data_IF_308078097297
#
_entry.id   IF_308078097297
#
_cell.length_a   1.000
_cell.length_b   1.000
_cell.length_c   1.000
_cell.angle_alpha   90.00
_cell.angle_beta   90.00
_cell.angle_gamma   90.00
#
_symmetry.space_group_name_H-M   'P 1'
#
loop_
_entity.id
_entity.type
_entity.pdbx_description
1 polymer ?
#
# COMPACT_ATOMS: atom_id res chain seq x y z
N UNK A 1 26.87 -12.23 -16.29
CA UNK A 1 25.32 -12.13 -16.66
C UNK A 1 25.08 -12.69 -15.01
N UNK A 2 24.79 -11.25 -13.89
CA UNK A 2 24.04 -11.34 -12.88
C UNK A 2 23.57 -10.32 -12.71
N UNK A 3 22.22 -9.96 -13.63
CA UNK A 3 21.44 -8.94 -13.15
C UNK A 3 20.53 -9.51 -11.74
N UNK A 4 20.14 -9.13 -10.89
CA UNK A 4 18.93 -8.72 -10.47
C UNK A 4 19.42 -8.45 -8.65
N UNK A 5 18.28 -7.26 -8.64
CA UNK A 5 17.26 -6.87 -7.47
C UNK A 5 17.31 -6.85 -6.27
N UNK A 6 18.70 -6.28 -5.54
CA UNK A 6 18.39 -5.69 -4.52
C UNK A 6 18.78 -4.14 -3.99
N UNK A 7 19.09 -3.57 -5.19
CA UNK A 7 19.07 -2.24 -4.91
C UNK A 7 17.39 -1.51 -5.31
N UNK A 8 16.92 -0.90 -3.53
CA UNK A 8 15.95 -0.46 -3.52
C UNK A 8 14.72 -0.54 -2.34
N UNK A 9 15.47 -1.06 -1.85
CA UNK A 9 14.43 -1.60 -0.73
C UNK A 9 14.94 -0.71 1.16
N UNK A 10 13.86 0.37 1.01
CA UNK A 10 13.94 1.92 1.68
C UNK A 10 13.03 1.36 2.59
N UNK A 11 13.55 0.67 3.75
CA UNK A 11 12.91 0.52 5.08
C UNK A 11 12.18 1.80 5.74
N UNK A 12 10.58 1.56 5.09
CA UNK A 12 9.53 2.95 5.83
C UNK A 12 9.23 2.77 7.08
N UNK A 13 9.16 3.42 7.89
CA UNK A 13 7.98 3.18 9.16
C UNK A 13 7.19 2.91 8.72
N UNK A 14 6.97 1.31 9.64
CA UNK A 14 5.08 0.48 9.88
C UNK A 14 4.47 1.46 10.51
N UNK A 15 3.76 2.10 9.77
CA UNK A 15 2.14 2.63 10.71
C UNK A 15 0.66 1.87 10.59
N UNK A 16 0.80 1.20 11.89
CA UNK A 16 -0.62 0.85 11.69
C UNK A 16 -1.65 1.75 12.83
N UNK A 17 -2.94 1.62 12.65
CA UNK A 17 -4.00 2.39 13.18
C UNK A 17 -4.98 1.14 13.23
N UNK A 18 -6.17 1.38 14.36
CA UNK A 18 -7.29 0.75 14.53
C UNK A 18 -8.57 1.63 14.44
N UNK A 19 -9.56 0.75 14.49
CA UNK A 19 -10.50 1.29 14.41
C UNK A 19 -11.68 0.64 14.56
N UNK A 20 -12.68 0.96 15.50
CA UNK A 20 -14.14 0.03 15.72
C UNK A 20 -14.89 0.21 14.55
N UNK A 21 -15.59 -0.44 14.28
CA UNK A 21 -17.03 -0.03 13.19
C UNK A 21 -17.85 -1.35 13.20
N UNK A 22 -19.14 -0.71 13.88
CA UNK A 22 -20.00 -1.81 14.25
C UNK A 22 -19.84 -3.18 15.10
N UNK A 23 -18.56 -3.14 16.07
CA UNK A 23 -18.52 -3.98 17.12
C UNK A 23 -17.17 -4.40 16.20
N UNK A 24 -16.65 -4.45 15.48
CA UNK A 24 -15.62 -5.45 14.70
C UNK A 24 -14.45 -4.26 14.46
N UNK A 25 -13.51 -4.83 15.13
CA UNK A 25 -11.96 -4.00 15.00
C UNK A 25 -11.24 -4.16 13.17
N UNK A 26 -11.09 -3.53 13.05
CA UNK A 26 -10.91 -2.97 11.03
C UNK A 26 -9.29 -2.54 11.66
N UNK A 27 -8.00 -3.12 11.55
CA UNK A 27 -7.03 -2.45 11.05
C UNK A 27 -6.21 -2.05 9.80
N UNK A 28 -5.28 -1.44 9.93
CA UNK A 28 -5.00 -0.63 8.54
C UNK A 28 -3.70 -0.42 8.98
N UNK A 29 -2.75 -1.57 8.02
CA UNK A 29 -0.89 -1.13 8.15
C UNK A 29 -0.98 -0.71 6.84
N UNK A 30 0.52 0.57 6.91
CA UNK A 30 1.30 0.41 5.26
C UNK A 30 3.10 0.75 5.62
N UNK A 31 3.68 0.37 5.47
CA UNK A 31 4.86 0.46 5.25
C UNK A 31 5.76 -0.44 5.10
N UNK A 32 4.79 -1.76 4.96
CA UNK A 32 5.56 -2.99 4.98
C UNK A 32 5.90 -4.17 3.45
N UNK A 33 4.34 -3.65 2.76
CA UNK A 33 4.39 -4.31 1.34
C UNK A 33 4.03 -3.02 0.41
N UNK A 34 4.29 -4.33 -0.87
CA UNK A 34 3.96 -3.19 -2.06
C UNK A 34 4.63 -1.77 -2.23
N UNK A 35 6.04 -1.65 -1.61
CA UNK A 35 6.70 0.24 -1.48
C UNK A 35 7.13 0.38 -3.01
N UNK A 36 6.84 -0.66 -4.17
CA UNK A 36 6.87 0.11 -5.24
C UNK A 36 5.81 1.11 -5.81
N UNK A 37 4.75 0.99 -4.84
CA UNK A 37 3.18 1.86 -5.57
C UNK A 37 3.45 3.34 -4.32
N UNK A 38 2.40 3.94 -5.09
CA UNK A 38 2.74 5.56 -4.44
C UNK A 38 2.13 5.19 -3.42
N UNK A 39 0.79 4.77 -3.17
CA UNK A 39 0.70 3.89 -1.54
C UNK A 39 0.22 2.55 -1.48
N UNK A 40 0.16 2.21 -0.65
CA UNK A 40 -0.32 0.60 0.02
C UNK A 40 -0.50 0.60 1.25
N UNK A 41 -1.53 -0.31 1.84
CA UNK A 41 -2.23 -0.29 2.81
C UNK A 41 -2.25 -1.91 2.84
N UNK A 42 -2.24 -2.87 3.85
CA UNK A 42 -2.96 -4.26 4.24
C UNK A 42 -4.30 -3.82 5.32
N UNK A 43 -4.95 -4.06 4.79
CA UNK A 43 -6.53 -3.91 5.73
C UNK A 43 -7.16 -5.12 6.38
N UNK A 44 -7.06 -5.48 7.68
CA UNK A 44 -7.68 -6.51 8.01
C UNK A 44 -9.04 -6.39 9.09
N UNK A 45 -9.66 -7.09 8.61
CA UNK A 45 -11.13 -7.38 9.81
C UNK A 45 -11.62 -9.24 10.16
N UNK A 46 -11.14 -8.92 11.50
CA UNK A 46 -11.61 -10.77 11.59
C UNK A 46 -10.18 -11.52 11.12
N UNK A 47 -10.43 -12.34 9.71
CA UNK A 47 -9.79 -13.35 9.55
C UNK A 47 -9.42 -13.04 8.17
N UNK A 48 -10.30 -12.22 7.56
CA UNK A 48 -10.27 -11.49 6.30
C UNK A 48 -9.30 -10.49 6.56
N UNK A 49 -8.43 -10.72 5.27
CA UNK A 49 -7.12 -9.44 4.99
C UNK A 49 -7.26 -8.89 3.54
N UNK A 50 -6.98 -8.34 3.22
CA UNK A 50 -7.03 -7.34 1.76
C UNK A 50 -5.97 -6.67 1.87
N UNK A 51 -4.80 -6.59 0.62
CA UNK A 51 -3.54 -5.13 0.14
C UNK A 51 -4.36 -4.77 -0.73
N UNK A 52 -4.37 -3.57 -0.11
CA UNK A 52 -4.86 -2.36 -1.40
C UNK A 52 -3.52 -1.34 -1.86
N UNK A 53 -3.73 -1.20 -3.11
CA UNK A 53 -2.08 -0.77 -3.87
C UNK A 53 -3.27 0.30 -4.70
N UNK A 54 -2.83 1.67 -4.69
CA UNK A 54 -3.29 3.06 -5.53
C UNK A 54 -1.27 3.72 -6.12
N UNK A 55 -1.51 3.35 -7.81
CA UNK A 55 -0.83 3.85 -8.08
C UNK A 55 -1.03 5.22 -9.31
N UNK A 56 -0.56 6.22 -9.41
CA UNK A 56 -0.77 7.48 -10.10
C UNK A 56 0.43 7.80 -11.17
N UNK A 57 0.29 8.02 -12.30
CA UNK A 57 1.13 8.63 -13.29
C UNK A 57 1.35 9.99 -12.60
N UNK A 58 2.65 10.35 -12.68
CA UNK A 58 2.94 11.60 -12.31
C UNK A 58 2.20 12.89 -13.09
N UNK A 59 2.04 12.45 -14.44
CA UNK A 59 1.78 14.23 -15.06
C UNK A 59 0.54 13.14 -15.60
N UNK A 60 -0.40 14.07 -16.06
CA UNK A 60 -1.67 13.50 -17.03
C UNK A 60 -1.27 12.81 -18.44
N UNK A 61 -2.27 12.16 -18.92
CA UNK A 61 -2.13 12.11 -20.36
C UNK A 61 -2.44 12.87 -20.64
N UNK A 62 -1.70 13.21 -22.26
CA UNK A 62 -2.06 14.53 -22.93
C UNK A 62 -3.65 13.89 -23.54
N UNK A 63 -4.27 15.29 -23.54
CA UNK A 63 -5.87 15.11 -24.90
C UNK A 63 -6.41 14.37 -23.16
N UNK A 64 -6.43 13.81 -22.08
CA UNK A 64 -7.64 13.75 -21.36
C UNK A 64 -8.28 14.83 -20.59
N UNK A 65 -9.22 14.53 -20.49
CA UNK A 65 -10.23 16.17 -19.83
C UNK A 65 -11.11 15.40 -18.57
N UNK A 66 -10.67 14.19 -18.40
CA UNK A 66 -11.54 13.76 -16.80
C UNK A 66 -10.46 13.04 -15.95
#
# INVERSE_FOLDING_TARGET
MESNAQKGVQIREVVQKEFEVYGKKITFQSGLFALQADGSVVVQMGETVVLVTATAEKEAAEGVDF
#
